data_IF_499631729945
#
_entry.id   IF_499631729945
#
_cell.length_a   1.000
_cell.length_b   1.000
_cell.length_c   1.000
_cell.angle_alpha   90.00
_cell.angle_beta   90.00
_cell.angle_gamma   90.00
#
_symmetry.space_group_name_H-M   'P 1'
#
loop_
_entity.id
_entity.type
_entity.pdbx_description
1 polymer ?
#
# COMPACT_ATOMS: atom_id res chain seq x y z
N UNK A 1 9.77 2.32 -18.33
CA UNK A 1 9.46 2.82 -16.86
C UNK A 1 8.64 1.76 -15.78
N UNK A 2 9.44 1.63 -14.63
CA UNK A 2 9.52 0.53 -13.67
C UNK A 2 7.94 0.25 -13.09
N UNK A 3 6.69 -0.95 -13.82
CA UNK A 3 5.71 -1.09 -13.09
C UNK A 3 5.54 -1.15 -11.55
N UNK A 4 6.58 -1.94 -11.33
CA UNK A 4 6.98 -2.57 -9.51
C UNK A 4 6.65 -1.08 -8.60
N UNK A 5 7.35 0.03 -9.01
CA UNK A 5 7.48 1.28 -8.50
C UNK A 5 6.37 1.55 -8.80
N UNK A 6 5.34 1.67 -9.60
CA UNK A 6 4.25 2.41 -10.14
C UNK A 6 2.84 1.72 -9.22
N UNK A 7 3.06 0.18 -8.92
CA UNK A 7 1.69 -0.45 -8.33
C UNK A 7 2.16 0.23 -6.69
N UNK A 8 3.04 -0.15 -6.14
CA UNK A 8 3.73 0.17 -4.90
C UNK A 8 2.86 1.86 -4.07
N UNK A 9 3.19 2.45 -5.35
CA UNK A 9 2.75 3.83 -5.18
C UNK A 9 1.69 4.44 -5.36
N UNK A 10 0.74 4.11 -5.63
CA UNK A 10 -0.17 3.67 -6.59
C UNK A 10 -1.23 3.25 -5.44
N UNK A 11 -1.18 2.20 -4.76
CA UNK A 11 -1.67 1.38 -3.71
C UNK A 11 -1.46 2.50 -2.53
N UNK A 12 -0.18 2.48 -2.41
CA UNK A 12 -0.53 3.72 -1.32
C UNK A 12 -1.13 4.57 -1.19
N UNK A 13 -0.99 5.63 -2.62
CA UNK A 13 -1.96 6.95 -2.70
C UNK A 13 -3.61 6.43 -2.54
N UNK A 14 -4.04 5.57 -3.07
CA UNK A 14 -4.79 4.86 -2.69
C UNK A 14 -5.97 4.62 -1.70
N UNK A 15 -4.61 4.06 -0.58
CA UNK A 15 -4.38 4.01 1.03
C UNK A 15 -4.73 5.45 1.80
N UNK A 16 -4.38 5.85 1.18
CA UNK A 16 -4.03 7.15 1.34
C UNK A 16 -5.59 8.46 1.42
N UNK A 17 -6.09 8.23 0.06
CA UNK A 17 -6.79 8.92 0.11
C UNK A 17 -8.35 8.08 0.74
N UNK A 18 -8.28 6.88 0.78
CA UNK A 18 -9.43 5.94 0.94
C UNK A 18 -9.47 6.57 3.01
N UNK A 19 -8.60 6.50 3.67
CA UNK A 19 -8.00 7.69 5.26
C UNK A 19 -8.51 8.40 4.98
N UNK A 20 -8.15 9.18 4.50
CA UNK A 20 -8.85 11.27 4.11
C UNK A 20 -10.34 11.33 3.81
N UNK A 21 -10.94 10.34 2.76
CA UNK A 21 -12.28 10.08 2.84
C UNK A 21 -13.16 9.55 4.18
N UNK A 22 -12.29 8.72 4.15
CA UNK A 22 -12.94 7.89 5.53
C UNK A 22 -13.11 8.96 7.01
N UNK A 23 -12.14 9.67 7.14
CA UNK A 23 -11.82 10.46 7.91
C UNK A 23 -12.98 11.67 8.03
N UNK A 24 -13.11 12.38 6.59
CA UNK A 24 -13.94 13.25 6.12
C UNK A 24 -15.44 13.50 6.40
N UNK A 25 -15.42 11.72 5.92
CA UNK A 25 -16.79 10.96 5.89
C UNK A 25 -17.47 10.64 7.49
N UNK A 26 -16.31 10.54 8.20
CA UNK A 26 -17.32 9.97 9.54
C UNK A 26 -16.97 8.55 9.56
N UNK A 27 -16.23 7.66 8.07
CA UNK A 27 -16.81 6.17 7.86
C UNK A 27 -15.31 5.46 8.29
N UNK A 28 -15.78 4.90 9.47
CA UNK A 28 -15.04 3.83 10.28
C UNK A 28 -13.92 2.92 9.36
N UNK A 29 -14.87 2.17 8.61
CA UNK A 29 -14.43 1.18 7.70
C UNK A 29 -13.66 1.67 6.46
N UNK A 30 -13.82 2.98 6.17
CA UNK A 30 -12.85 3.68 5.11
C UNK A 30 -12.07 3.75 5.25
N UNK A 31 -11.69 4.38 6.62
CA UNK A 31 -10.24 4.42 7.64
C UNK A 31 -9.81 3.03 7.44
N UNK A 32 -10.47 2.29 8.03
CA UNK A 32 -9.60 0.76 8.46
C UNK A 32 -9.52 0.12 7.19
N UNK A 33 -10.22 0.19 6.01
CA UNK A 33 -9.49 -0.15 4.92
C UNK A 33 -8.20 0.55 4.15
N UNK A 34 -8.24 1.82 4.40
CA UNK A 34 -7.27 2.43 3.82
C UNK A 34 -5.74 2.28 4.60
N UNK A 35 -6.23 1.60 5.81
CA UNK A 35 -4.90 1.62 6.48
C UNK A 35 -4.49 0.15 6.45
N UNK A 36 -5.26 -0.58 6.48
CA UNK A 36 -5.16 -2.19 5.89
C UNK A 36 -4.40 -2.35 4.45
N UNK A 37 -5.11 -1.45 3.33
CA UNK A 37 -4.05 -1.47 1.88
C UNK A 37 -2.53 -1.09 2.25
N UNK A 38 -2.61 0.24 3.16
CA UNK A 38 -0.84 0.70 3.27
C UNK A 38 -0.34 -0.23 3.53
N UNK A 39 -1.19 -1.17 5.08
CA UNK A 39 0.07 -2.17 5.57
C UNK A 39 0.51 -3.48 4.90
N UNK A 40 -0.45 -4.20 4.21
CA UNK A 40 -0.70 -5.23 3.08
C UNK A 40 0.69 -4.47 2.00
N UNK A 41 0.24 -3.42 1.29
CA UNK A 41 1.35 -2.85 0.62
C UNK A 41 3.07 -2.70 1.41
N UNK A 42 3.05 -2.75 2.29
CA UNK A 42 4.50 -2.37 2.97
C UNK A 42 4.72 -3.59 3.20
N UNK A 43 3.62 -4.73 3.43
CA UNK A 43 4.38 -5.88 3.61
C UNK A 43 5.00 -7.02 2.37
N UNK A 44 4.32 -6.67 1.14
CA UNK A 44 4.80 -6.96 0.09
C UNK A 44 5.48 -6.11 -0.29
N UNK A 45 5.88 -4.73 -0.63
CA UNK A 45 7.24 -4.36 -0.88
C UNK A 45 8.25 -5.31 0.41
N UNK A 46 8.35 -5.26 1.78
CA UNK A 46 9.29 -5.55 2.48
C UNK A 46 9.65 -7.32 1.32
N UNK A 47 8.25 -8.17 1.67
CA UNK A 47 8.83 -9.35 0.98
C UNK A 47 9.28 -9.74 -0.51
N UNK A 48 8.42 -8.47 -1.02
CA UNK A 48 9.25 -8.50 -2.73
C UNK A 48 10.56 -7.99 -2.75
N UNK A 49 11.50 -7.62 -1.96
CA UNK A 49 12.42 -6.66 -1.54
C UNK A 49 13.68 -7.64 -1.33
N UNK A 50 12.82 -8.61 0.12
CA UNK A 50 14.01 -9.79 0.48
C UNK A 50 13.64 -10.68 -0.63
N UNK A 51 12.87 -11.17 -1.56
CA UNK A 51 12.67 -12.38 -2.72
C UNK A 51 13.94 -11.64 -3.79
N UNK A 52 13.91 -10.24 -4.29
CA UNK A 52 15.08 -9.99 -5.00
C UNK A 52 16.07 -10.16 -4.63
N UNK A 53 16.58 -9.89 -3.03
CA UNK A 53 17.52 -10.17 -2.71
C UNK A 53 18.32 -11.56 -2.75
N UNK A 54 17.10 -12.43 -2.21
CA UNK A 54 17.79 -13.60 -2.26
C UNK A 54 17.50 -14.68 -3.80
N UNK A 55 16.98 -14.13 -4.60
CA UNK A 55 16.87 -14.45 -6.36
C UNK A 55 17.71 -14.18 -6.86
N UNK A 56 18.33 -12.53 -6.47
CA UNK A 56 19.38 -11.84 -7.30
C UNK A 56 21.49 -12.76 -7.18
N UNK A 57 21.33 -13.88 -6.59
CA UNK A 57 22.39 -14.73 -6.27
C UNK A 57 22.14 -15.87 -7.23
#
# INVERSE_FOLDING_TARGET
MNDNTTKGTVKNLAGKAKEAAGNLTNNERLEAEGKADQVEGRAQKTAGEAEKTLKGK
#
